data_IF_209547959141
#
_entry.id   IF_209547959141
#
_cell.length_a   1.000
_cell.length_b   1.000
_cell.length_c   1.000
_cell.angle_alpha   90.00
_cell.angle_beta   90.00
_cell.angle_gamma   90.00
#
_symmetry.space_group_name_H-M   'P 1'
#
loop_
_entity.id
_entity.type
_entity.pdbx_description
1 polymer ?
#
# COMPACT_ATOMS: atom_id res chain seq x y z
N UNK A 1 26.07 -31.21 -27.41
CA UNK A 1 24.66 -30.41 -26.77
C UNK A 1 24.77 -29.25 -27.14
N UNK A 2 23.65 -28.80 -27.89
CA UNK A 2 23.76 -27.44 -28.74
C UNK A 2 23.83 -26.32 -27.57
N UNK A 3 24.22 -25.39 -27.17
CA UNK A 3 24.27 -24.45 -25.91
C UNK A 3 22.92 -24.18 -25.77
N UNK A 4 22.49 -24.46 -24.65
CA UNK A 4 21.11 -23.99 -24.01
C UNK A 4 20.78 -22.57 -24.20
N UNK A 5 21.93 -21.81 -23.60
CA UNK A 5 21.42 -20.56 -23.60
C UNK A 5 21.56 -19.63 -25.31
N UNK A 6 22.34 -20.49 -26.39
CA UNK A 6 22.18 -19.69 -27.72
C UNK A 6 20.84 -20.17 -28.40
N UNK A 7 20.23 -21.30 -27.55
CA UNK A 7 19.16 -21.46 -28.38
C UNK A 7 17.42 -20.98 -27.75
N UNK A 8 17.47 -20.81 -26.66
CA UNK A 8 16.96 -19.89 -26.02
C UNK A 8 16.75 -18.69 -26.48
N UNK A 9 18.38 -17.31 -26.54
CA UNK A 9 18.20 -16.82 -27.25
C UNK A 9 17.76 -16.45 -29.06
N UNK A 10 18.01 -17.58 -29.37
CA UNK A 10 17.33 -17.62 -30.79
C UNK A 10 15.91 -17.37 -30.91
N UNK A 11 16.04 -18.38 -30.18
CA UNK A 11 13.94 -18.53 -29.68
C UNK A 11 13.24 -17.49 -29.33
N UNK A 12 13.71 -16.45 -28.57
CA UNK A 12 13.01 -15.72 -27.82
C UNK A 12 13.32 -14.15 -28.73
N UNK A 13 14.54 -14.34 -29.59
CA UNK A 13 14.44 -13.32 -30.58
C UNK A 13 13.59 -13.29 -32.07
N UNK A 14 13.11 -14.72 -32.02
CA UNK A 14 12.35 -14.91 -33.09
C UNK A 14 11.04 -14.76 -32.72
N UNK A 15 10.29 -15.02 -31.16
CA UNK A 15 9.17 -15.05 -30.89
C UNK A 15 8.90 -13.91 -30.81
N UNK A 16 9.29 -13.13 -29.47
CA UNK A 16 9.13 -11.74 -29.39
C UNK A 16 9.36 -10.60 -31.20
N UNK A 17 10.14 -11.00 -31.96
CA UNK A 17 9.84 -10.08 -33.08
C UNK A 17 8.84 -10.48 -34.95
N UNK A 18 8.38 -11.99 -34.02
CA UNK A 18 7.50 -12.34 -34.90
C UNK A 18 6.35 -11.88 -33.86
N UNK A 19 5.76 -11.71 -32.44
CA UNK A 19 5.10 -11.40 -32.04
C UNK A 19 4.84 -9.65 -32.13
N UNK A 20 5.55 -9.29 -32.21
CA UNK A 20 5.91 -7.40 -32.77
C UNK A 20 5.20 -7.32 -33.97
N UNK A 21 5.66 -8.01 -34.82
CA UNK A 21 5.21 -7.83 -36.09
C UNK A 21 4.31 -8.74 -37.12
N UNK A 22 4.03 -9.94 -36.42
CA UNK A 22 2.78 -10.58 -37.31
C UNK A 22 2.72 -12.03 -36.05
N UNK A 23 1.81 -11.55 -35.08
CA UNK A 23 1.35 -12.70 -33.50
C UNK A 23 0.37 -13.76 -34.74
N UNK A 24 0.43 -13.90 -35.77
CA UNK A 24 -0.50 -14.87 -36.30
C UNK A 24 0.67 -15.74 -36.59
N UNK A 25 1.70 -15.27 -37.19
CA UNK A 25 3.34 -15.80 -37.39
C UNK A 25 3.34 -17.20 -36.35
N UNK A 26 3.48 -16.83 -35.08
CA UNK A 26 3.57 -17.59 -33.73
C UNK A 26 2.81 -19.26 -33.72
N UNK A 27 1.87 -19.20 -34.46
CA UNK A 27 0.65 -20.71 -34.56
C UNK A 27 1.78 -21.36 -35.18
N UNK A 28 3.14 -21.35 -35.75
CA UNK A 28 3.33 -22.27 -36.08
C UNK A 28 4.53 -23.26 -35.22
N UNK A 29 4.73 -22.23 -33.77
CA UNK A 29 5.12 -22.70 -32.84
C UNK A 29 4.48 -23.59 -31.69
N UNK A 30 3.61 -23.60 -32.10
CA UNK A 30 2.50 -24.31 -31.16
C UNK A 30 1.75 -25.84 -31.71
N UNK A 31 1.65 -26.99 -30.93
CA UNK A 31 0.98 -28.03 -31.28
C UNK A 31 -0.84 -27.92 -30.80
N UNK A 32 -1.93 -29.08 -30.97
CA UNK A 32 -2.52 -29.23 -30.31
C UNK A 32 -2.51 -29.43 -28.84
N UNK A 33 -1.56 -30.20 -28.30
CA UNK A 33 -1.20 -30.35 -26.84
C UNK A 33 -0.61 -28.99 -26.43
N UNK A 34 -0.04 -27.98 -26.95
CA UNK A 34 0.47 -27.20 -26.27
C UNK A 34 -0.19 -25.96 -25.28
N UNK A 35 -0.44 -25.74 -24.60
CA UNK A 35 -1.12 -24.54 -23.67
C UNK A 35 0.06 -23.15 -23.24
N UNK A 36 -1.20 -21.54 -23.41
CA UNK A 36 -0.57 -20.67 -23.07
C UNK A 36 -1.75 -20.19 -21.64
N UNK A 37 -0.89 -19.96 -20.99
CA UNK A 37 -1.37 -19.11 -19.61
C UNK A 37 -1.17 -17.68 -19.47
N UNK A 38 -2.51 -17.29 -19.97
CA UNK A 38 -2.22 -15.83 -20.02
C UNK A 38 -2.75 -14.81 -19.36
N UNK A 39 -2.24 -13.95 -18.29
CA UNK A 39 -2.64 -13.48 -16.84
C UNK A 39 -3.61 -14.65 -16.21
N UNK A 40 -3.27 -15.92 -16.10
CA UNK A 40 -4.06 -16.90 -15.67
C UNK A 40 -4.75 -17.42 -15.53
N UNK A 41 -5.80 -17.44 -17.51
CA UNK A 41 -6.63 -18.05 -17.88
C UNK A 41 -5.76 -18.85 -18.66
N UNK A 42 -6.18 -20.66 -18.80
CA UNK A 42 -5.10 -21.31 -19.63
C UNK A 42 -5.72 -21.59 -20.87
N UNK A 43 -5.09 -21.77 -22.22
CA UNK A 43 -5.82 -21.62 -23.21
C UNK A 43 -5.12 -23.00 -23.97
N UNK A 44 -5.59 -23.58 -24.45
CA UNK A 44 -4.90 -24.70 -24.48
C UNK A 44 -5.25 -24.89 -26.54
N UNK A 45 -3.90 -25.48 -27.23
CA UNK A 45 -4.05 -25.83 -28.67
C UNK A 45 -3.65 -24.66 -29.24
N UNK A 46 -2.42 -25.16 -30.58
CA UNK A 46 -2.07 -24.06 -31.53
C UNK A 46 -3.25 -22.89 -31.98
N UNK A 47 -4.32 -23.28 -32.81
CA UNK A 47 -5.33 -22.19 -33.08
C UNK A 47 -5.89 -21.34 -32.07
N UNK A 48 -6.47 -21.73 -30.74
CA UNK A 48 -6.91 -20.69 -29.85
C UNK A 48 -6.05 -19.94 -29.11
N UNK A 49 -4.60 -20.67 -29.27
CA UNK A 49 -3.36 -19.73 -28.47
C UNK A 49 -3.45 -18.59 -29.70
N UNK A 50 -3.29 -18.80 -30.76
CA UNK A 50 -3.00 -18.24 -32.07
C UNK A 50 -4.62 -16.70 -32.17
N UNK A 51 -5.71 -17.76 -31.98
CA UNK A 51 -6.79 -16.65 -31.83
C UNK A 51 -6.55 -15.50 -30.55
N UNK A 52 -6.37 -15.98 -29.24
CA UNK A 52 -5.84 -15.16 -28.01
C UNK A 52 -5.12 -14.39 -28.64
N UNK A 53 -3.66 -14.33 -28.92
CA UNK A 53 -2.43 -13.18 -29.78
C UNK A 53 -3.06 -12.79 -30.52
N UNK A 54 -3.65 -12.96 -31.49
CA UNK A 54 -4.53 -11.80 -32.49
C UNK A 54 -5.34 -11.05 -32.16
N UNK A 55 -6.04 -11.54 -30.86
CA UNK A 55 -7.29 -11.10 -30.75
C UNK A 55 -6.69 -9.67 -29.10
N UNK A 56 -5.59 -9.58 -28.99
CA UNK A 56 -5.22 -8.52 -27.86
C UNK A 56 -5.40 -7.23 -28.78
N UNK A 57 -5.52 -6.40 -27.71
CA UNK A 57 -6.70 -5.10 -28.32
C UNK A 57 -5.59 -3.95 -29.19
N UNK A 58 -4.37 -3.78 -28.62
CA UNK A 58 -3.19 -3.03 -29.03
C UNK A 58 -2.84 -3.31 -30.68
N UNK A 59 -2.78 -2.08 -31.22
CA UNK A 59 -2.31 -2.08 -32.75
C UNK A 59 -0.92 -2.39 -32.61
N UNK A 60 0.05 -1.56 -32.07
CA UNK A 60 1.33 -1.82 -31.66
C UNK A 60 2.10 -2.31 -30.54
N UNK A 61 2.86 -3.11 -30.67
CA UNK A 61 3.64 -3.72 -29.58
C UNK A 61 5.35 -3.70 -29.85
N UNK A 62 6.18 -3.48 -28.94
CA UNK A 62 7.47 -3.88 -29.05
C UNK A 62 8.02 -4.20 -27.47
N UNK A 63 8.36 -5.44 -27.25
CA UNK A 63 9.08 -6.01 -26.21
C UNK A 63 10.48 -5.80 -26.53
N UNK A 64 10.62 -5.48 -24.59
CA UNK A 64 12.53 -5.22 -24.95
C UNK A 64 13.03 -5.91 -23.71
N UNK A 65 13.47 -6.96 -24.26
CA UNK A 65 14.26 -8.03 -23.29
C UNK A 65 14.88 -7.48 -22.41
N UNK A 66 14.96 -8.23 -21.14
CA UNK A 66 15.59 -7.53 -19.79
C UNK A 66 16.79 -8.27 -19.54
N UNK A 67 16.20 -9.72 -18.94
CA UNK A 67 16.71 -10.88 -18.72
C UNK A 67 16.27 -12.08 -19.18
N UNK A 68 17.06 -12.85 -19.45
CA UNK A 68 16.69 -14.16 -20.04
C UNK A 68 17.58 -15.36 -19.81
N UNK A 69 17.04 -16.48 -18.66
CA UNK A 69 17.42 -17.64 -18.31
C UNK A 69 16.86 -18.99 -19.02
N UNK A 70 17.86 -20.09 -19.18
CA UNK A 70 17.23 -21.28 -19.69
C UNK A 70 17.98 -22.17 -19.02
N UNK A 71 17.20 -23.71 -18.76
CA UNK A 71 17.58 -25.06 -17.77
C UNK A 71 16.76 -26.00 -18.76
N UNK A 72 17.59 -27.20 -18.61
CA UNK A 72 17.09 -28.63 -18.68
C UNK A 72 15.92 -28.41 -18.50
N UNK A 73 14.55 -29.01 -18.91
CA UNK A 73 13.36 -28.95 -17.65
C UNK A 73 12.52 -30.30 -17.10
N UNK A 74 13.62 -31.75 -18.11
CA UNK A 74 13.79 -32.93 -17.34
C UNK A 74 14.68 -33.62 -17.81
N UNK A 75 14.66 -34.57 -16.30
CA UNK A 75 15.56 -35.73 -16.94
C UNK A 75 15.95 -37.00 -17.47
N UNK A 76 14.28 -36.78 -18.00
CA UNK A 76 13.89 -38.38 -19.05
C UNK A 76 13.24 -37.78 -20.29
N UNK A 77 13.11 -36.36 -20.69
CA UNK A 77 12.91 -35.95 -21.88
C UNK A 77 13.33 -34.69 -22.52
N UNK A 78 14.26 -34.41 -23.07
CA UNK A 78 14.70 -33.94 -23.68
C UNK A 78 13.92 -32.31 -23.86
N UNK A 79 13.94 -31.76 -23.36
CA UNK A 79 13.11 -30.34 -22.90
C UNK A 79 13.94 -29.16 -22.44
N UNK A 80 13.76 -27.93 -22.68
CA UNK A 80 14.34 -26.56 -21.77
C UNK A 80 13.22 -26.07 -21.23
N UNK A 81 13.22 -24.97 -20.14
CA UNK A 81 12.54 -23.65 -19.59
C UNK A 81 13.76 -22.77 -19.72
N UNK A 82 12.95 -21.83 -20.45
CA UNK A 82 13.16 -20.44 -20.85
C UNK A 82 12.17 -19.35 -20.01
N UNK A 83 13.32 -18.57 -18.98
CA UNK A 83 12.50 -17.75 -18.49
C UNK A 83 12.70 -16.34 -19.03
N UNK A 84 12.05 -15.47 -18.93
CA UNK A 84 12.39 -14.30 -19.65
C UNK A 84 11.74 -13.06 -18.67
N UNK A 85 12.30 -12.03 -18.68
CA UNK A 85 11.48 -11.12 -18.37
C UNK A 85 11.82 -9.38 -18.97
N UNK A 86 11.26 -8.69 -18.90
CA UNK A 86 11.36 -7.47 -19.84
C UNK A 86 10.11 -6.42 -19.56
N UNK A 87 10.35 -5.56 -20.71
CA UNK A 87 9.49 -4.45 -20.87
C UNK A 87 8.95 -4.37 -22.48
N UNK A 88 7.15 -4.04 -21.96
CA UNK A 88 5.97 -4.14 -23.71
C UNK A 88 6.02 -2.94 -23.39
N UNK A 89 6.39 -2.30 -24.71
CA UNK A 89 5.65 -0.86 -25.11
C UNK A 89 4.30 -1.33 -25.81
N UNK A 90 3.39 -0.79 -25.91
CA UNK A 90 2.04 -0.69 -26.16
C UNK A 90 1.97 0.87 -26.97
N UNK A 91 1.60 0.46 -28.07
CA UNK A 91 0.73 1.88 -28.68
C UNK A 91 1.51 2.87 -28.63
N UNK A 92 2.76 2.66 -28.68
CA UNK A 92 3.74 4.33 -28.25
C UNK A 92 3.96 4.92 -27.25
N UNK A 93 3.09 4.20 -26.25
CA UNK A 93 3.18 4.66 -24.81
C UNK A 93 4.67 4.77 -23.98
N UNK A 94 4.65 6.25 -23.20
CA UNK A 94 5.40 6.54 -22.56
C UNK A 94 5.77 5.38 -21.69
N UNK A 95 5.03 4.98 -21.03
CA UNK A 95 4.78 4.25 -19.89
C UNK A 95 5.30 2.09 -20.24
N UNK A 96 6.36 1.96 -20.14
CA UNK A 96 6.38 0.58 -20.35
C UNK A 96 5.61 -0.55 -19.56
N UNK A 97 5.12 -1.78 -19.88
CA UNK A 97 4.56 -2.50 -19.07
C UNK A 97 5.67 -3.34 -18.70
N UNK A 98 6.08 -4.15 -17.38
CA UNK A 98 6.78 -5.46 -17.08
C UNK A 98 6.17 -6.26 -17.46
N UNK A 99 7.17 -7.36 -17.54
CA UNK A 99 6.28 -8.22 -18.01
C UNK A 99 7.13 -10.06 -17.27
N UNK A 100 7.16 -11.18 -17.28
CA UNK A 100 7.81 -12.40 -17.06
C UNK A 100 6.46 -12.83 -18.03
N UNK A 101 7.83 -14.34 -18.71
CA UNK A 101 7.45 -15.18 -19.62
C UNK A 101 8.01 -16.30 -19.47
N UNK A 102 7.55 -17.98 -19.37
CA UNK A 102 7.98 -18.83 -18.98
C UNK A 102 7.68 -19.61 -20.21
N UNK A 103 8.33 -20.41 -21.23
CA UNK A 103 8.20 -20.98 -21.78
C UNK A 103 9.20 -22.84 -21.61
N UNK A 104 8.22 -23.63 -22.08
CA UNK A 104 8.90 -25.03 -22.43
C UNK A 104 9.18 -25.02 -23.39
N UNK A 105 10.09 -25.78 -23.47
CA UNK A 105 10.23 -25.91 -25.31
C UNK A 105 10.74 -27.55 -25.51
N UNK A 106 10.24 -27.86 -26.41
CA UNK A 106 10.08 -29.69 -27.17
C UNK A 106 11.10 -29.53 -28.08
N UNK A 107 12.55 -30.37 -28.03
CA UNK A 107 12.58 -30.34 -29.32
C UNK A 107 11.34 -31.04 -30.72
N UNK A 108 11.56 -30.76 -31.73
CA UNK A 108 10.79 -31.61 -32.91
C UNK A 108 11.53 -31.58 -33.93
N UNK A 109 11.87 -32.40 -35.06
CA UNK A 109 13.02 -32.06 -36.18
C UNK A 109 13.77 -31.66 -36.54
N UNK A 110 14.65 -30.83 -35.28
CA UNK A 110 15.76 -30.69 -35.32
C UNK A 110 15.54 -28.80 -34.98
N UNK A 111 14.16 -28.74 -34.77
CA UNK A 111 13.59 -27.56 -34.17
C UNK A 111 13.18 -27.70 -32.96
N UNK A 112 12.70 -26.55 -32.62
CA UNK A 112 11.65 -26.53 -31.04
C UNK A 112 10.85 -26.05 -31.50
N UNK A 113 9.26 -26.84 -30.25
CA UNK A 113 8.30 -26.22 -30.35
C UNK A 113 7.91 -25.58 -28.79
N UNK A 114 7.08 -24.84 -29.05
CA UNK A 114 6.35 -23.85 -27.38
C UNK A 114 5.43 -25.38 -26.45
N UNK A 115 5.73 -26.13 -25.54
CA UNK A 115 4.89 -27.10 -24.93
C UNK A 115 4.15 -26.16 -23.85
N UNK A 116 4.58 -25.17 -23.08
CA UNK A 116 4.07 -24.24 -22.40
C UNK A 116 4.69 -23.01 -22.33
N UNK A 117 3.60 -21.92 -22.31
CA UNK A 117 4.27 -20.55 -22.65
C UNK A 117 3.09 -19.84 -20.85
N UNK A 118 3.80 -19.26 -20.54
CA UNK A 118 3.10 -18.69 -19.07
C UNK A 118 3.35 -17.11 -19.05
N UNK A 119 2.35 -16.52 -19.21
CA UNK A 119 2.81 -14.87 -19.66
C UNK A 119 1.72 -14.21 -18.46
N UNK A 120 2.26 -13.00 -17.67
CA UNK A 120 2.15 -12.20 -17.08
C UNK A 120 2.78 -11.07 -16.80
N UNK A 121 1.55 -9.97 -16.64
CA UNK A 121 2.31 -8.89 -16.30
C UNK A 121 2.39 -8.69 -15.12
N UNK A 122 3.81 -7.68 -14.69
CA UNK A 122 4.30 -7.28 -13.10
C UNK A 122 3.50 -6.37 -12.94
N UNK A 123 2.80 -6.25 -12.68
CA UNK A 123 2.03 -5.28 -11.86
C UNK A 123 2.88 -4.67 -10.43
N UNK A 124 3.97 -3.69 -10.88
CA UNK A 124 4.34 -3.21 -9.35
C UNK A 124 6.06 -3.09 -10.14
N UNK A 125 6.83 -2.55 -9.41
CA UNK A 125 8.39 -1.11 -9.64
C UNK A 125 8.45 -0.99 -11.00
N UNK A 126 7.61 0.53 -11.18
CA UNK A 126 8.55 0.99 -11.96
C UNK A 126 9.58 1.94 -11.41
N UNK A 127 10.94 1.92 -11.75
CA UNK A 127 11.84 2.36 -11.93
C UNK A 127 13.24 1.48 -11.00
N UNK A 128 13.66 0.85 -11.68
CA UNK A 128 15.40 0.50 -11.33
C UNK A 128 16.18 0.24 -12.12
N UNK A 129 15.87 0.61 -14.01
CA UNK A 129 17.15 0.20 -14.88
C UNK A 129 17.66 1.72 -15.68
N UNK A 130 17.90 2.47 -15.25
CA UNK A 130 18.79 3.64 -15.67
C UNK A 130 19.43 4.15 -14.77
N UNK A 131 20.73 3.21 -14.73
CA UNK A 131 21.96 3.78 -13.71
C UNK A 131 23.42 2.76 -13.75
N UNK A 132 23.78 2.23 -14.68
CA UNK A 132 25.05 1.64 -15.07
C UNK A 132 25.49 2.44 -16.43
N UNK A 133 25.84 3.55 -16.67
CA UNK A 133 26.93 3.60 -17.44
C UNK A 133 27.24 5.50 -17.31
N UNK A 134 28.64 5.55 -17.48
CA UNK A 134 29.77 6.70 -17.32
C UNK A 134 29.46 7.72 -16.26
N UNK A 135 30.63 7.59 -15.04
CA UNK A 135 31.16 8.48 -14.41
C UNK A 135 32.72 7.53 -14.55
N UNK A 136 33.61 7.85 -15.53
CA UNK A 136 35.39 7.61 -15.75
C UNK A 136 35.69 9.02 -15.29
N UNK A 137 36.08 9.35 -13.82
CA UNK A 137 36.71 10.74 -13.12
C UNK A 137 38.23 10.38 -12.34
N UNK A 138 39.37 10.09 -12.80
CA UNK A 138 40.33 9.40 -11.96
C UNK A 138 40.64 9.81 -11.09
N UNK A 139 40.85 9.18 -9.68
CA UNK A 139 41.17 9.31 -8.87
C UNK A 139 43.20 8.96 -8.41
N UNK A 140 44.02 9.95 -8.55
CA UNK A 140 45.04 9.75 -8.63
C UNK A 140 45.87 9.44 -7.14
N UNK A 141 46.21 8.14 -7.00
CA UNK A 141 46.90 7.58 -5.97
C UNK A 141 47.20 8.43 -5.40
N UNK A 142 47.93 8.55 -3.81
CA UNK A 142 48.77 8.48 -2.77
C UNK A 142 48.73 8.12 -1.86
N UNK A 143 49.63 6.77 -1.29
CA UNK A 143 49.59 5.92 -0.03
C UNK A 143 49.84 6.44 1.26
N UNK A 144 49.11 5.67 1.99
CA UNK A 144 50.03 4.97 3.59
C UNK A 144 48.98 5.20 4.10
N UNK A 145 48.72 3.60 4.16
CA UNK A 145 48.78 2.78 5.78
C UNK A 145 48.60 0.94 5.44
N UNK A 146 49.95 0.62 5.62
CA UNK A 146 49.51 -0.77 6.00
C UNK A 146 49.34 -1.50 6.93
N UNK A 147 48.98 -2.53 7.13
CA UNK A 147 48.59 -3.70 7.32
C UNK A 147 48.19 -5.28 7.39
N UNK A 148 48.40 -6.76 7.55
CA UNK A 148 48.80 -7.31 6.68
C UNK A 148 47.82 -8.82 6.47
N UNK A 149 47.39 -9.62 5.52
CA UNK A 149 46.40 -10.31 5.03
C UNK A 149 46.16 -11.96 5.89
N UNK A 150 45.29 -12.76 5.65
CA UNK A 150 44.82 -13.98 5.64
C UNK A 150 42.88 -14.26 5.97
N UNK A 151 42.29 -14.87 5.35
CA UNK A 151 42.27 -15.91 4.38
C UNK A 151 40.71 -16.01 4.48
N UNK A 152 40.81 -16.72 2.72
CA UNK A 152 38.98 -17.46 2.34
C UNK A 152 38.65 -18.57 3.07
N UNK A 153 37.63 -18.53 3.49
CA UNK A 153 36.80 -20.07 3.36
C UNK A 153 35.21 -19.59 3.28
N UNK A 154 34.43 -19.70 2.22
CA UNK A 154 33.32 -20.38 1.72
C UNK A 154 31.98 -20.09 2.79
N UNK A 155 30.87 -19.96 1.94
CA UNK A 155 29.86 -20.69 2.14
C UNK A 155 28.89 -21.02 3.44
N UNK A 156 27.70 -20.92 3.46
CA UNK A 156 26.76 -21.98 4.07
C UNK A 156 25.46 -21.07 3.77
N UNK A 157 24.53 -21.85 2.55
CA UNK A 157 23.90 -22.54 2.48
C UNK A 157 22.78 -22.24 3.75
N UNK A 158 21.30 -22.22 3.05
CA UNK A 158 20.09 -22.11 2.99
C UNK A 158 19.67 -23.76 3.99
N UNK A 159 19.37 -23.92 4.92
CA UNK A 159 18.52 -25.16 5.33
C UNK A 159 18.07 -25.09 6.60
N UNK A 160 16.78 -24.87 7.40
CA UNK A 160 16.37 -25.64 8.45
C UNK A 160 14.92 -25.55 8.10
N UNK A 161 14.05 -26.45 7.41
CA UNK A 161 13.32 -27.24 7.94
C UNK A 161 13.53 -28.17 8.51
N UNK A 162 13.44 -29.02 9.50
CA UNK A 162 12.73 -29.85 10.54
C UNK A 162 12.77 -29.74 12.05
N UNK A 163 11.86 -30.01 12.84
CA UNK A 163 11.44 -30.88 13.85
C UNK A 163 12.87 -30.80 15.01
N UNK A 164 11.81 -30.70 16.23
CA UNK A 164 11.69 -31.41 17.65
C UNK A 164 13.03 -31.14 18.40
N UNK A 165 12.61 -30.58 19.31
CA UNK A 165 12.82 -31.32 21.36
C UNK A 165 13.77 -29.85 22.11
N UNK A 166 13.10 -30.51 23.24
CA UNK A 166 13.79 -29.20 23.81
C UNK A 166 14.79 -29.53 24.77
N UNK A 167 15.62 -29.00 25.29
CA UNK A 167 16.67 -29.08 26.42
C UNK A 167 17.04 -27.61 27.36
N UNK A 168 16.44 -27.97 28.48
CA UNK A 168 16.39 -27.38 29.51
C UNK A 168 18.41 -26.46 29.88
N UNK A 169 18.69 -25.75 30.27
CA UNK A 169 19.34 -25.25 31.42
C UNK A 169 19.99 -23.86 32.09
N UNK A 170 18.94 -23.22 33.02
CA UNK A 170 20.01 -23.31 34.23
C UNK A 170 21.13 -21.96 33.95
N UNK A 171 20.59 -20.24 34.44
CA UNK A 171 20.02 -19.71 35.17
C UNK A 171 21.45 -19.90 36.19
N UNK A 172 22.50 -18.41 36.45
CA UNK A 172 23.68 -18.47 37.64
C UNK A 172 23.37 -16.72 37.87
N UNK A 173 23.28 -16.33 38.77
CA UNK A 173 23.03 -15.02 39.09
C UNK A 173 24.60 -14.98 40.07
N UNK A 174 24.83 -13.22 39.96
CA UNK A 174 25.73 -12.86 40.31
C UNK A 174 25.33 -11.35 40.91
N UNK A 175 25.11 -11.05 42.27
CA UNK A 175 24.46 -10.08 42.57
C UNK A 175 25.56 -9.11 43.40
N UNK A 176 25.57 -7.88 43.34
CA UNK A 176 25.97 -6.59 44.18
C UNK A 176 27.43 -6.30 44.21
N UNK A 177 27.88 -5.04 44.04
CA UNK A 177 27.92 -4.29 45.24
C UNK A 177 27.67 -2.66 44.79
N UNK A 178 27.10 -2.73 45.81
CA UNK A 178 27.01 -0.41 46.07
C UNK A 178 27.94 0.28 46.74
N UNK A 179 28.72 1.35 46.55
CA UNK A 179 29.14 2.32 47.17
C UNK A 179 29.12 3.87 46.60
N UNK A 180 28.35 4.35 47.57
CA UNK A 180 28.45 6.21 47.96
C UNK A 180 29.66 6.56 47.68
N UNK A 181 29.93 7.95 47.00
CA UNK A 181 30.94 9.05 47.37
C UNK A 181 30.98 10.25 45.88
N UNK A 182 29.90 11.06 46.74
CA UNK A 182 30.18 12.48 46.65
C UNK A 182 31.46 13.17 46.43
N UNK A 183 31.54 14.16 45.45
CA UNK A 183 32.30 15.63 44.99
C UNK A 183 32.56 15.80 43.86
N UNK A 184 31.76 17.20 43.71
CA UNK A 184 31.81 18.33 42.62
C UNK A 184 32.80 19.39 43.46
N UNK A 185 33.63 20.42 42.33
CA UNK A 185 33.20 21.50 41.63
C UNK A 185 34.27 21.57 40.30
N UNK A 186 33.76 21.77 39.17
CA UNK A 186 34.56 23.01 38.29
C UNK A 186 33.09 23.81 37.28
N UNK A 187 32.95 24.69 36.88
CA UNK A 187 31.86 24.99 36.14
C UNK A 187 31.95 26.06 34.85
N UNK A 188 30.68 25.81 34.12
CA UNK A 188 31.00 26.50 33.31
C UNK A 188 29.60 26.56 32.22
N UNK A 189 28.77 27.47 32.40
CA UNK A 189 28.21 28.26 31.75
C UNK A 189 26.64 27.87 31.25
N UNK A 190 25.79 27.59 32.50
CA UNK A 190 24.58 27.38 32.62
C UNK A 190 23.61 28.62 31.20
N UNK A 191 22.68 27.80 30.15
CA UNK A 191 21.85 28.35 29.57
C UNK A 191 20.30 27.94 29.80
N UNK A 192 19.98 29.13 30.97
CA UNK A 192 18.58 28.50 30.99
C UNK A 192 17.39 28.90 29.85
N UNK A 193 16.68 27.76 29.79
CA UNK A 193 15.06 28.38 29.00
C UNK A 193 14.56 26.84 29.62
N UNK A 194 12.58 27.28 29.82
CA UNK A 194 12.34 27.07 31.16
C UNK A 194 10.68 26.06 30.95
N UNK A 195 10.87 24.58 30.77
CA UNK A 195 9.31 24.30 30.96
C UNK A 195 9.82 22.64 31.29
N UNK A 196 9.53 23.09 32.73
CA UNK A 196 9.17 21.65 33.45
C UNK A 196 7.20 21.41 33.37
N UNK A 197 6.97 21.11 31.94
CA UNK A 197 5.46 20.57 31.97
C UNK A 197 5.38 19.06 33.34
N UNK A 198 4.89 19.46 34.64
CA UNK A 198 4.01 18.46 35.25
C UNK A 198 3.06 17.99 34.89
N UNK A 199 3.81 16.62 34.09
CA UNK A 199 2.92 15.31 33.78
C UNK A 199 1.51 14.69 34.78
N UNK A 200 0.23 15.22 34.57
CA UNK A 200 -0.65 14.95 35.45
C UNK A 200 -1.43 13.68 34.76
N UNK A 201 -1.28 12.34 35.77
CA UNK A 201 -2.10 11.54 34.93
C UNK A 201 -3.52 11.36 35.65
N UNK A 202 -4.33 12.19 34.68
CA UNK A 202 -5.81 11.49 35.26
C UNK A 202 -6.74 11.73 34.02
N UNK A 203 -7.79 10.49 34.57
CA UNK A 203 -9.19 10.53 33.65
C UNK A 203 -9.56 10.36 32.72
N UNK A 204 -9.84 9.26 31.92
CA UNK A 204 -10.24 8.68 30.80
C UNK A 204 -12.11 9.27 31.01
N UNK A 205 -11.95 10.51 30.35
CA UNK A 205 -13.44 10.97 29.72
C UNK A 205 -13.81 9.68 28.69
N UNK A 206 -15.68 9.88 28.68
CA UNK A 206 -15.94 8.62 27.53
C UNK A 206 -15.33 9.01 26.11
N UNK A 207 -14.20 8.00 25.88
CA UNK A 207 -13.95 7.32 24.18
C UNK A 207 -15.09 7.51 23.43
N UNK A 208 -14.95 8.36 22.44
CA UNK A 208 -16.40 8.97 21.67
C UNK A 208 -15.90 7.07 20.64
N UNK A 209 -17.08 7.01 20.19
CA UNK A 209 -16.89 5.23 19.58
C UNK A 209 -17.25 5.63 18.18
N UNK A 210 -17.50 6.76 17.27
CA UNK A 210 -17.17 7.44 16.08
C UNK A 210 -15.81 7.37 15.26
N UNK A 211 -15.77 6.98 13.94
CA UNK A 211 -14.69 6.53 13.04
C UNK A 211 -15.37 8.05 12.10
N UNK A 212 -14.03 8.08 11.91
CA UNK A 212 -13.46 9.25 10.66
C UNK A 212 -13.42 8.17 9.45
N UNK A 213 -14.27 9.01 8.60
CA UNK A 213 -13.73 8.11 6.98
C UNK A 213 -13.22 9.19 6.18
N UNK A 214 -12.49 8.98 5.26
CA UNK A 214 -11.31 9.35 4.37
C UNK A 214 -11.88 8.63 3.09
N UNK A 215 -12.49 9.30 2.26
CA UNK A 215 -13.38 9.17 1.30
C UNK A 215 -13.10 10.17 0.23
N UNK A 216 -13.20 9.53 -1.46
CA UNK A 216 -13.33 10.40 -2.16
C UNK A 216 -14.43 11.03 -2.41
N UNK A 217 -14.72 12.52 -3.22
CA UNK A 217 -15.65 13.21 -3.52
C UNK A 217 -16.25 13.10 -4.57
N UNK A 218 -15.00 12.18 -5.93
CA UNK A 218 -16.09 10.89 -6.92
C UNK A 218 -16.57 10.34 -6.73
N UNK A 219 -17.21 9.41 -7.44
CA UNK A 219 -18.07 8.26 -7.39
C UNK A 219 -16.85 6.69 -7.66
N UNK A 220 -16.41 7.40 -8.62
CA UNK A 220 -15.00 6.38 -9.16
C UNK A 220 -15.58 5.41 -10.51
N UNK A 221 -14.64 4.76 -11.24
CA UNK A 221 -15.19 4.44 -12.26
C UNK A 221 -16.17 2.59 -11.86
N UNK A 222 -15.96 2.06 -10.90
CA UNK A 222 -16.02 1.26 -10.70
C UNK A 222 -17.62 1.32 -9.89
N UNK A 223 -18.76 0.28 -9.78
CA UNK A 223 -19.43 0.31 -8.77
C UNK A 223 -19.39 -0.41 -7.31
N UNK A 224 -18.31 -1.50 -7.27
CA UNK A 224 -17.44 -1.82 -6.21
C UNK A 224 -17.22 -0.78 -5.21
N UNK A 225 -16.92 0.17 -5.82
CA UNK A 225 -16.75 1.73 -4.27
C UNK A 225 -17.75 2.26 -3.94
N UNK A 226 -18.64 2.46 -4.95
CA UNK A 226 -19.71 2.84 -4.04
C UNK A 226 -20.70 1.99 -2.80
N UNK A 227 -20.30 0.68 -3.42
CA UNK A 227 -20.92 -0.46 -2.77
C UNK A 227 -20.54 -0.89 -1.51
N UNK A 228 -18.98 -0.39 -1.44
CA UNK A 228 -18.05 -0.82 -0.40
C UNK A 228 -18.41 0.31 0.40
N UNK A 229 -18.76 1.83 0.32
CA UNK A 229 -19.12 2.44 1.11
C UNK A 229 -20.08 2.76 1.48
N UNK A 230 -21.43 2.39 0.70
CA UNK A 230 -23.09 1.35 1.25
C UNK A 230 -22.65 0.74 2.19
N UNK A 231 -21.91 -0.54 1.96
CA UNK A 231 -21.95 -1.38 2.94
C UNK A 231 -21.13 -1.00 4.72
N UNK A 232 -20.20 -0.06 4.44
CA UNK A 232 -19.39 0.23 5.35
C UNK A 232 -20.39 0.97 6.22
N UNK A 233 -20.76 2.62 5.71
CA UNK A 233 -22.12 3.02 5.88
C UNK A 233 -22.68 2.33 7.00
N UNK A 234 -23.44 0.95 6.87
CA UNK A 234 -24.51 0.09 7.57
C UNK A 234 -23.69 -0.26 8.57
N UNK A 235 -22.36 -0.82 8.30
CA UNK A 235 -21.58 -2.06 9.51
C UNK A 235 -21.52 -0.52 10.70
N UNK A 236 -20.98 0.63 10.62
CA UNK A 236 -21.10 1.74 11.03
C UNK A 236 -21.84 1.66 12.54
N UNK A 237 -23.20 1.75 11.71
CA UNK A 237 -24.33 1.80 12.47
C UNK A 237 -24.79 0.39 13.33
N UNK A 238 -24.40 -0.53 12.85
CA UNK A 238 -24.61 -2.42 13.30
C UNK A 238 -23.62 -2.29 14.72
N UNK A 239 -22.25 -1.82 14.76
CA UNK A 239 -21.52 -1.19 15.25
C UNK A 239 -22.19 -0.36 16.67
N UNK A 240 -22.83 -0.06 16.54
CA UNK A 240 -23.28 1.56 17.23
C UNK A 240 -22.17 2.49 17.27
N UNK A 241 -21.74 2.73 16.69
CA UNK A 241 -20.69 3.69 16.06
C UNK A 241 -21.46 4.98 15.37
N UNK A 242 -21.01 6.28 14.95
CA UNK A 242 -21.28 7.23 14.71
C UNK A 242 -20.01 7.80 13.62
N UNK A 243 -20.58 8.26 12.32
CA UNK A 243 -19.72 8.50 11.48
C UNK A 243 -19.22 10.28 11.34
N UNK A 244 -17.80 9.95 11.45
CA UNK A 244 -16.76 11.35 10.97
C UNK A 244 -16.47 12.11 9.80
N UNK A 245 -16.74 12.67 8.83
CA UNK A 245 -16.01 12.40 7.15
C UNK A 245 -16.04 14.23 7.05
N UNK A 246 -15.52 14.30 5.51
CA UNK A 246 -15.28 15.61 5.40
C UNK A 246 -16.60 16.60 4.76
N UNK A 247 -17.85 15.98 5.10
CA UNK A 247 -19.00 16.91 4.97
C UNK A 247 -19.54 17.07 3.26
N UNK A 248 -19.14 16.28 2.12
CA UNK A 248 -19.89 16.35 1.05
C UNK A 248 -20.79 15.94 0.58
N UNK A 249 -21.60 15.82 -0.04
CA UNK A 249 -22.52 15.22 -0.44
C UNK A 249 -22.90 14.27 -1.51
N UNK A 250 -21.93 14.30 -2.68
CA UNK A 250 -21.68 13.62 -3.74
C UNK A 250 -20.76 12.25 -3.69
N UNK A 251 -19.91 11.48 -4.72
CA UNK A 251 -19.22 10.50 -4.95
C UNK A 251 -19.21 9.45 -3.83
N UNK A 252 -18.03 9.06 -3.38
CA UNK A 252 -18.23 7.95 -2.07
C UNK A 252 -18.76 8.65 -0.91
N UNK A 253 -18.36 10.41 -0.58
CA UNK A 253 -18.83 10.55 0.38
C UNK A 253 -20.27 10.81 0.83
N UNK A 254 -21.08 11.22 -0.20
CA UNK A 254 -22.51 10.53 -0.46
C UNK A 254 -22.99 9.63 -0.06
N UNK A 255 -22.19 8.56 -0.59
CA UNK A 255 -22.80 6.96 -0.74
C UNK A 255 -22.84 6.32 0.85
N UNK A 256 -21.51 6.77 1.96
CA UNK A 256 -20.99 6.44 3.12
C UNK A 256 -21.87 7.40 4.23
N UNK A 257 -22.14 8.72 3.79
CA UNK A 257 -22.98 9.62 4.65
C UNK A 257 -24.66 9.29 5.01
N UNK A 258 -24.86 8.55 3.43
CA UNK A 258 -26.04 8.47 2.91
C UNK A 258 -26.79 6.98 3.51
N UNK A 259 -25.80 6.05 3.35
CA UNK A 259 -25.93 4.68 3.87
C UNK A 259 -26.22 4.67 5.61
N UNK A 260 -25.04 5.50 6.00
CA UNK A 260 -25.07 5.74 7.77
C UNK A 260 -26.91 6.56 8.22
N UNK A 261 -27.21 7.18 7.63
CA UNK A 261 -28.39 8.34 7.63
C UNK A 261 -29.83 7.13 7.28
N UNK A 262 -29.99 6.67 6.62
CA UNK A 262 -30.57 5.33 6.07
C UNK A 262 -31.02 4.71 6.88
N UNK A 263 -29.70 3.81 8.12
CA UNK A 263 -29.39 3.29 8.92
C UNK A 263 -29.69 3.28 10.15
N UNK A 264 -30.57 5.08 10.52
CA UNK A 264 -30.69 5.97 11.74
C UNK A 264 -29.04 6.09 12.06
N UNK A 265 -28.20 5.92 12.13
CA UNK A 265 -27.04 6.74 12.63
C UNK A 265 -26.73 7.91 12.53
N UNK A 266 -25.75 8.23 13.62
CA UNK A 266 -25.31 10.02 13.26
C UNK A 266 -23.84 9.92 12.27
N UNK A 267 -24.37 11.10 11.70
CA UNK A 267 -22.99 11.95 10.55
C UNK A 267 -22.78 13.40 11.22
N UNK A 268 -21.52 13.46 11.07
CA UNK A 268 -20.83 14.51 11.39
C UNK A 268 -20.00 14.95 10.40
N UNK A 269 -20.43 15.87 9.55
CA UNK A 269 -19.23 16.64 8.43
C UNK A 269 -18.58 17.61 9.00
N UNK A 270 -17.60 17.31 8.74
CA UNK A 270 -16.35 18.89 8.94
C UNK A 270 -16.04 19.50 7.71
N UNK A 271 -16.42 21.10 7.48
CA UNK A 271 -15.81 21.34 6.47
C UNK A 271 -15.08 22.86 6.79
N UNK A 272 -14.48 23.24 5.76
CA UNK A 272 -13.54 24.20 5.80
C UNK A 272 -14.36 25.31 5.59
N UNK A 273 -14.43 26.58 6.35
CA UNK A 273 -15.27 27.67 5.74
C UNK A 273 -15.12 28.29 4.08
N UNK A 274 -13.99 28.27 3.56
CA UNK A 274 -13.57 28.68 2.39
C UNK A 274 -14.24 27.72 1.49
N UNK A 275 -14.30 26.35 1.71
CA UNK A 275 -15.30 25.24 0.84
C UNK A 275 -16.56 25.63 0.73
N UNK A 276 -17.20 26.26 2.37
CA UNK A 276 -18.78 26.67 2.42
C UNK A 276 -18.62 27.91 1.55
N UNK A 277 -17.87 29.19 1.61
CA UNK A 277 -17.96 30.17 0.98
C UNK A 277 -17.65 29.90 -0.62
N UNK A 278 -16.97 29.61 -0.97
CA UNK A 278 -16.66 29.18 -2.65
C UNK A 278 -17.55 27.95 -3.22
N UNK A 279 -18.44 28.07 -2.69
CA UNK A 279 -20.02 26.82 -3.44
C UNK A 279 -19.53 25.35 -3.56
N UNK A 280 -18.32 24.53 -2.04
CA UNK A 280 -18.05 22.98 -2.58
C UNK A 280 -17.01 23.32 -2.80
N UNK A 281 -16.61 21.60 -2.74
CA UNK A 281 -15.37 20.91 -3.39
C UNK A 281 -15.60 20.91 -4.58
N UNK A 282 -14.78 21.27 -5.45
CA UNK A 282 -14.48 21.56 -7.03
C UNK A 282 -14.04 20.38 -7.45
N UNK A 283 -14.93 19.83 -8.76
CA UNK A 283 -14.55 18.42 -9.35
C UNK A 283 -13.87 18.92 -10.77
N UNK A 284 -12.99 19.03 -10.48
CA UNK A 284 -11.42 19.66 -11.86
C UNK A 284 -12.17 19.38 -12.91
N UNK A 285 -12.35 17.62 -13.17
CA UNK A 285 -12.67 16.85 -13.97
C UNK A 285 -14.04 17.29 -15.03
N UNK A 286 -14.74 18.03 -13.82
CA UNK A 286 -16.30 18.40 -14.62
C UNK A 286 -16.65 19.60 -14.74
N UNK A 287 -16.00 21.04 -14.18
CA UNK A 287 -15.87 21.88 -14.15
C UNK A 287 -17.57 22.26 -13.43
N UNK A 288 -18.38 21.18 -13.00
CA UNK A 288 -19.78 21.98 -12.18
C UNK A 288 -18.98 22.56 -10.75
N UNK A 289 -19.49 24.00 -10.79
CA UNK A 289 -19.65 24.47 -9.60
C UNK A 289 -21.28 23.75 -9.00
N UNK A 290 -21.19 23.22 -8.15
CA UNK A 290 -22.51 22.95 -7.59
C UNK A 290 -22.06 22.72 -6.07
N UNK A 291 -23.07 23.41 -5.44
CA UNK A 291 -22.42 23.81 -3.86
C UNK A 291 -23.43 22.50 -3.17
N UNK A 292 -22.32 21.11 -2.73
CA UNK A 292 -22.79 20.35 -1.87
C UNK A 292 -21.88 20.12 -0.98
N UNK A 293 -22.59 21.41 -0.07
CA UNK A 293 -22.22 20.84 1.82
C UNK A 293 -23.91 21.42 1.64
N UNK A 294 -25.06 19.96 1.57
CA UNK A 294 -26.05 19.71 2.08
C UNK A 294 -26.42 18.92 3.41
N UNK A 295 -26.11 19.86 4.49
CA UNK A 295 -25.82 18.65 5.72
C UNK A 295 -27.42 19.29 6.44
N UNK A 296 -28.65 20.21 6.21
CA UNK A 296 -29.36 20.19 6.46
C UNK A 296 -30.56 19.49 5.97
N UNK A 297 -30.80 17.70 6.43
CA UNK A 297 -31.79 17.34 6.12
C UNK A 297 -32.94 18.01 7.22
N UNK A 298 -34.04 18.73 6.88
CA UNK A 298 -34.83 19.21 7.46
C UNK A 298 -35.52 18.10 8.57
N UNK A 299 -34.83 18.21 9.84
CA UNK A 299 -35.54 17.60 11.15
C UNK A 299 -35.01 16.47 11.87
N UNK A 300 -33.70 16.69 11.46
CA UNK A 300 -33.09 15.07 12.30
C UNK A 300 -31.95 15.59 12.85
N UNK A 301 -31.94 15.59 14.38
CA UNK A 301 -30.95 15.69 15.26
C UNK A 301 -29.80 14.84 14.91
N UNK A 302 -29.81 13.96 14.26
CA UNK A 302 -28.74 12.90 14.24
C UNK A 302 -27.96 13.25 12.96
N UNK A 303 -27.67 14.85 11.74
CA UNK A 303 -26.68 15.08 11.38
C UNK A 303 -26.45 16.51 11.92
N UNK A 304 -25.18 16.36 11.68
CA UNK A 304 -24.26 17.83 12.39
C UNK A 304 -23.06 18.22 10.69
N UNK A 305 -22.80 19.46 10.75
CA UNK A 305 -21.94 20.03 10.59
C UNK A 305 -21.37 21.00 11.20
N UNK A 306 -19.93 20.91 11.22
CA UNK A 306 -19.02 21.76 11.80
C UNK A 306 -17.92 22.44 10.77
N UNK A 307 -18.21 23.64 11.06
CA UNK A 307 -17.60 24.49 9.90
C UNK A 307 -16.50 25.01 11.06
N UNK A 308 -14.97 25.45 10.02
CA UNK A 308 -13.62 25.81 10.72
C UNK A 308 -13.16 26.39 9.93
N UNK A 309 -12.15 27.12 10.42
CA UNK A 309 -11.49 28.27 9.69
C UNK A 309 -10.19 27.63 8.16
N UNK A 310 -9.97 26.86 8.76
CA UNK A 310 -9.25 26.18 7.88
C UNK A 310 -8.96 24.72 7.72
N UNK A 311 -8.13 23.89 6.90
CA UNK A 311 -8.22 23.01 6.33
C UNK A 311 -7.55 22.04 7.98
N UNK A 312 -6.08 22.76 8.24
CA UNK A 312 -5.41 21.83 8.94
C UNK A 312 -6.44 21.92 10.63
N UNK A 313 -7.51 23.07 11.04
CA UNK A 313 -8.54 22.42 11.86
C UNK A 313 -9.33 21.79 11.29
N UNK A 314 -9.65 21.75 10.33
CA UNK A 314 -10.46 20.17 9.75
C UNK A 314 -10.01 18.77 10.17
N UNK A 315 -8.89 18.70 9.67
CA UNK A 315 -8.40 17.62 9.92
C UNK A 315 -8.18 17.41 11.71
N UNK A 316 -7.67 18.30 12.17
CA UNK A 316 -7.52 18.19 13.61
C UNK A 316 -9.06 17.67 14.40
N UNK A 317 -9.92 18.61 13.78
CA UNK A 317 -11.28 18.93 14.52
C UNK A 317 -11.66 16.78 14.07
N UNK A 318 -11.80 16.16 12.88
CA UNK A 318 -12.13 14.97 12.67
C UNK A 318 -11.45 14.34 13.46
N UNK A 319 -9.94 14.26 13.62
CA UNK A 319 -9.14 13.48 14.33
C UNK A 319 -9.68 13.27 15.77
N UNK A 320 -9.69 14.32 16.39
CA UNK A 320 -10.02 14.79 18.24
C UNK A 320 -11.83 13.59 17.91
N UNK A 321 -12.56 13.72 16.98
CA UNK A 321 -14.21 13.26 17.65
C UNK A 321 -14.23 11.99 17.08
N UNK A 322 -13.09 11.37 16.36
CA UNK A 322 -12.95 10.07 16.16
C UNK A 322 -11.85 8.55 16.78
N UNK A 323 -12.27 7.65 17.37
CA UNK A 323 -11.24 6.65 18.52
C UNK A 323 -10.77 5.61 17.08
N UNK A 324 -10.68 5.67 15.30
CA UNK A 324 -10.65 4.98 14.49
C UNK A 324 -10.70 6.07 13.30
N UNK A 325 -9.54 5.67 12.39
CA UNK A 325 -9.58 6.16 10.92
C UNK A 325 -9.63 4.77 9.95
N UNK A 326 -10.94 5.23 8.86
CA UNK A 326 -10.94 3.92 7.49
C UNK A 326 -11.18 5.20 6.28
N UNK A 327 -10.51 4.31 5.29
CA UNK A 327 -9.97 5.40 4.16
C UNK A 327 -11.04 4.39 3.15
N UNK A 328 -11.69 4.84 2.49
CA UNK A 328 -11.99 4.13 1.56
C UNK A 328 -11.59 5.03 -0.07
N UNK A 329 -11.68 3.97 -1.35
CA UNK A 329 -11.02 5.24 -2.60
C UNK A 329 -11.11 6.31 -2.69
N UNK A 330 -9.87 7.49 -3.04
CA UNK A 330 -9.88 8.64 -3.33
C UNK A 330 -9.09 9.01 -3.83
N UNK A 331 -9.11 11.18 -4.00
CA UNK A 331 -7.95 10.99 -5.06
C UNK A 331 -6.71 11.50 -3.33
N UNK A 332 -5.94 13.04 -4.08
CA UNK A 332 -4.93 13.02 -3.22
C UNK A 332 -5.24 14.04 -2.33
N UNK A 333 -6.50 14.34 -1.93
CA UNK A 333 -7.64 14.37 -0.66
C UNK A 333 -7.13 13.48 0.36
N UNK A 334 -7.59 12.48 -0.58
CA UNK A 334 -7.72 11.38 0.96
C UNK A 334 -6.33 10.31 1.14
N UNK A 335 -5.48 11.01 0.42
CA UNK A 335 -4.13 10.13 0.51
C UNK A 335 -3.53 11.15 1.49
N UNK A 336 -3.25 12.31 1.15
CA UNK A 336 -3.34 13.38 2.26
C UNK A 336 -3.81 12.91 3.77
N UNK A 337 -4.95 13.30 4.08
CA UNK A 337 -5.37 12.25 5.21
C UNK A 337 -5.61 11.31 5.31
N UNK A 338 -4.96 10.25 5.05
CA UNK A 338 -4.42 9.10 5.07
C UNK A 338 -3.18 9.08 6.10
N UNK A 339 -2.42 9.62 5.21
CA UNK A 339 -0.56 9.79 5.62
C UNK A 339 -0.37 10.38 6.47
N UNK A 340 -1.20 11.60 7.03
CA UNK A 340 -1.23 12.38 8.10
C UNK A 340 -1.34 11.83 9.13
N UNK A 341 -2.68 10.69 9.06
CA UNK A 341 -3.01 10.14 10.27
C UNK A 341 -2.10 9.08 10.84
N UNK A 342 -1.62 8.99 9.68
CA UNK A 342 -0.06 7.72 9.84
C UNK A 342 1.10 8.37 10.86
N UNK A 343 0.94 9.71 9.88
CA UNK A 343 2.39 10.69 10.39
C UNK A 343 2.19 10.40 11.96
N UNK A 344 1.12 11.09 12.57
CA UNK A 344 0.75 11.57 13.90
C UNK A 344 0.73 10.26 14.65
N UNK A 345 0.42 9.04 13.76
CA UNK A 345 0.67 7.69 14.73
C UNK A 345 2.64 7.32 15.20
N UNK A 346 2.94 7.58 14.07
CA UNK A 346 4.43 7.67 13.91
C UNK A 346 5.22 8.57 15.17
N UNK A 347 4.90 9.69 15.26
CA UNK A 347 5.13 10.21 15.97
C UNK A 347 4.79 10.40 17.83
N UNK A 348 3.85 9.41 18.11
CA UNK A 348 3.28 9.04 19.10
C UNK A 348 2.21 10.20 19.91
N UNK A 349 1.46 11.20 18.46
CA UNK A 349 0.08 11.42 18.92
C UNK A 349 -0.94 10.64 19.15
N UNK A 350 -1.45 9.63 18.35
CA UNK A 350 -1.90 8.82 18.95
C UNK A 350 -1.96 6.97 18.77
N UNK A 351 -2.92 6.52 18.88
CA UNK A 351 -2.78 4.90 18.97
C UNK A 351 -3.83 4.69 18.27
N UNK A 352 -4.94 5.78 17.35
CA UNK A 352 -5.61 5.23 16.84
C UNK A 352 -5.70 4.37 15.78
N UNK A 353 -6.56 2.84 15.47
CA UNK A 353 -6.29 2.49 14.02
C UNK A 353 -6.34 3.58 13.11
N UNK A 354 -5.62 2.99 12.02
CA UNK A 354 -5.81 3.15 10.70
C UNK A 354 -6.01 2.26 9.48
N UNK A 355 -7.58 2.34 9.52
CA UNK A 355 -7.70 0.82 8.58
C UNK A 355 -7.83 1.36 6.69
N UNK A 356 -7.31 0.79 5.94
CA UNK A 356 -7.31 1.09 4.51
C UNK A 356 -8.17 0.01 3.47
N UNK A 357 -9.49 0.12 2.85
CA UNK A 357 -10.44 -1.01 2.60
C UNK A 357 -9.74 -0.78 0.69
N UNK A 358 -8.84 -2.22 0.62
CA UNK A 358 -8.12 -1.99 -0.74
C UNK A 358 -9.17 -2.61 -1.52
N UNK A 359 -10.69 -1.90 -2.10
CA UNK A 359 -10.84 -2.38 -2.50
C UNK A 359 -10.46 -2.16 -4.39
N UNK A 360 -10.68 -3.65 -5.11
CA UNK A 360 -10.29 -3.53 -6.68
C UNK A 360 -8.42 -3.22 -6.52
N UNK A 361 -8.09 -3.90 -5.57
CA UNK A 361 -6.23 -3.50 -5.56
C UNK A 361 -6.10 -2.05 -5.57
N UNK A 362 -6.95 -0.94 -5.78
CA UNK A 362 -6.77 0.37 -5.43
C UNK A 362 -5.72 0.83 -4.84
N UNK A 363 -5.14 0.48 -3.68
CA UNK A 363 -4.61 0.53 -2.73
C UNK A 363 -3.25 -0.04 -2.58
N UNK A 364 -3.18 -1.25 -3.64
CA UNK A 364 -2.00 -1.81 -3.54
C UNK A 364 -0.62 -0.84 -4.18
N UNK A 365 -0.39 0.33 -5.16
CA UNK A 365 0.40 1.26 -4.96
C UNK A 365 1.30 1.58 -3.77
N UNK A 366 -0.16 1.96 -2.96
CA UNK A 366 0.34 2.67 -2.05
C UNK A 366 1.21 2.07 -0.76
N UNK A 367 0.42 0.42 -0.77
CA UNK A 367 1.36 -0.60 0.22
C UNK A 367 2.64 -0.82 -0.15
N UNK A 368 3.15 -0.76 -1.68
CA UNK A 368 4.08 -0.86 -2.32
C UNK A 368 5.31 0.24 -1.98
N UNK A 369 4.39 1.85 -1.72
CA UNK A 369 5.07 2.83 -1.46
C UNK A 369 5.97 3.12 -0.21
N UNK A 370 4.88 2.20 1.08
CA UNK A 370 5.22 2.16 2.14
C UNK A 370 6.25 0.86 2.46
N UNK A 371 6.24 -0.29 1.52
CA UNK A 371 7.27 -1.48 1.50
C UNK A 371 8.52 -0.83 0.77
N UNK A 372 8.36 -0.27 0.21
CA UNK A 372 9.95 0.99 -0.85
C UNK A 372 10.37 1.61 0.54
N UNK A 373 9.73 2.64 1.36
CA UNK A 373 9.81 3.18 2.21
C UNK A 373 10.82 2.29 3.37
N UNK A 374 10.12 1.02 3.75
CA UNK A 374 10.81 0.29 4.57
C UNK A 374 12.00 -0.20 4.28
N UNK A 375 12.53 -1.13 2.46
CA UNK A 375 13.35 -1.81 2.34
C UNK A 375 14.65 -0.29 2.06
N UNK A 376 14.01 0.72 1.99
CA UNK A 376 15.17 2.16 1.66
C UNK A 376 15.40 2.79 2.78
N UNK A 377 15.20 1.99 4.23
CA UNK A 377 15.38 2.69 5.25
C UNK A 377 15.12 3.98 5.80
N UNK A 378 13.53 4.49 5.35
CA UNK A 378 12.97 5.57 5.56
C UNK A 378 12.06 5.74 6.72
N UNK A 379 11.11 4.44 6.69
CA UNK A 379 10.36 3.94 7.59
C UNK A 379 11.04 2.63 8.40
N UNK A 380 10.50 2.42 9.64
CA UNK A 380 10.84 1.48 10.59
C UNK A 380 10.07 -0.01 9.92
N UNK A 381 10.68 -1.05 10.01
CA UNK A 381 9.91 -2.33 9.63
C UNK A 381 8.18 -2.38 10.78
N UNK A 382 8.58 -2.38 12.22
CA UNK A 382 8.08 -2.08 13.05
C UNK A 382 6.42 -1.42 13.04
N UNK A 383 6.83 -0.37 11.51
CA UNK A 383 5.91 1.01 11.10
C UNK A 383 4.97 0.79 10.15
N UNK A 384 5.47 -0.65 9.72
CA UNK A 384 4.30 -1.14 8.90
C UNK A 384 2.94 -1.44 9.20
N UNK A 385 2.81 -1.71 10.37
CA UNK A 385 1.43 -1.92 11.01
C UNK A 385 0.55 -0.67 11.19
N UNK A 386 1.26 0.74 11.57
CA UNK A 386 0.31 1.39 11.45
C UNK A 386 -0.87 1.63 10.86
N UNK A 387 -0.71 1.22 9.46
CA UNK A 387 -1.58 0.91 8.57
C UNK A 387 -1.91 -0.16 8.42
N UNK A 388 -3.10 -0.39 8.11
CA UNK A 388 -3.94 -1.65 8.11
C UNK A 388 -4.81 -2.06 6.84
N UNK A 389 -4.08 -2.85 5.66
CA UNK A 389 -5.08 -2.54 4.57
C UNK A 389 -5.86 -4.51 4.42
N UNK A 390 -7.26 -3.75 4.29
CA UNK A 390 -8.23 -4.58 4.13
C UNK A 390 -8.33 -5.12 2.79
N UNK A 391 -7.87 -6.86 2.61
CA UNK A 391 -8.09 -6.97 0.96
C UNK A 391 -9.57 -7.26 1.34
N UNK A 392 -10.34 -7.48 -0.21
CA UNK A 392 -11.18 -8.44 -0.69
C UNK A 392 -10.67 -9.70 -1.34
N UNK A 393 -11.89 -10.14 -1.49
CA UNK A 393 -11.57 -12.03 -2.50
C UNK A 393 -10.68 -11.80 -3.50
N UNK A 394 -9.93 -12.92 -3.90
CA UNK A 394 -8.99 -12.77 -5.11
C UNK A 394 -9.76 -12.80 -6.43
N UNK A 395 -11.10 -12.94 -6.93
CA UNK A 395 -11.66 -12.33 -7.59
C UNK A 395 -12.26 -10.90 -7.47
N UNK A 396 -11.73 -9.71 -8.17
CA UNK A 396 -12.14 -8.40 -8.12
C UNK A 396 -13.57 -8.15 -8.68
N UNK A 397 -14.20 -9.43 -9.32
CA UNK A 397 -15.39 -9.25 -9.97
C UNK A 397 -16.59 -9.44 -8.60
N UNK A 398 -15.84 -10.41 -7.27
CA UNK A 398 -16.72 -10.18 -6.09
C UNK A 398 -16.36 -9.48 -5.43
N UNK A 399 -15.57 -7.95 -5.70
CA UNK A 399 -15.44 -7.07 -4.85
C UNK A 399 -17.20 -6.41 -4.73
N UNK A 400 -18.00 -6.47 -5.65
CA UNK A 400 -18.83 -5.42 -5.59
C UNK A 400 -20.00 -5.77 -4.40
N UNK A 401 -20.28 -7.45 -4.52
CA UNK A 401 -20.85 -8.23 -3.78
C UNK A 401 -20.04 -7.95 -2.13
N UNK A 402 -19.14 -7.94 -2.24
CA UNK A 402 -18.22 -8.48 -0.83
C UNK A 402 -18.62 -7.19 0.32
N UNK A 403 -18.54 -8.05 1.60
CA UNK A 403 -18.97 -7.13 3.04
C UNK A 403 -18.04 -6.41 3.36
N UNK A 404 -17.64 -5.42 2.69
CA UNK A 404 -16.47 -4.46 3.13
C UNK A 404 -16.53 -3.79 4.22
N UNK A 405 -17.90 -3.30 4.77
CA UNK A 405 -18.04 -3.19 6.21
C UNK A 405 -17.75 -4.19 7.37
N UNK A 406 -18.40 -4.91 7.24
CA UNK A 406 -18.35 -5.96 8.30
C UNK A 406 -16.39 -6.21 8.24
N UNK A 407 -15.91 -6.46 6.88
CA UNK A 407 -14.28 -6.35 7.00
C UNK A 407 -13.57 -5.54 7.91
N UNK A 408 -14.05 -4.54 7.63
CA UNK A 408 -13.57 -3.21 8.29
C UNK A 408 -13.94 -3.34 9.72
N UNK A 409 -14.97 -3.74 10.26
CA UNK A 409 -14.93 -3.53 11.71
C UNK A 409 -14.52 -4.70 12.55
N UNK A 410 -14.14 -5.81 11.73
CA UNK A 410 -13.28 -7.05 12.30
C UNK A 410 -11.98 -6.40 11.98
N UNK A 411 -11.74 -5.65 10.86
CA UNK A 411 -10.02 -4.96 11.36
C UNK A 411 -9.98 -4.36 12.68
N UNK A 412 -10.74 -3.97 12.45
CA UNK A 412 -11.30 -2.64 14.05
C UNK A 412 -10.81 -3.28 15.30
N UNK A 413 -11.31 -4.55 15.48
CA UNK A 413 -11.72 -5.27 16.94
C UNK A 413 -10.45 -5.86 17.12
N UNK A 414 -10.05 -6.37 15.76
CA UNK A 414 -8.68 -7.00 16.20
C UNK A 414 -7.76 -6.11 16.11
N UNK A 415 -7.79 -4.93 16.32
CA UNK A 415 -6.21 -4.00 16.07
C UNK A 415 -5.53 -3.80 17.52
N UNK A 416 -4.52 -4.23 18.00
CA UNK A 416 -3.96 -4.07 18.57
C UNK A 416 -2.86 -2.89 18.98
N UNK A 417 -3.39 -2.00 19.99
CA UNK A 417 -2.65 -0.79 19.93
C UNK A 417 -1.22 -1.07 19.76
N UNK A 418 -0.57 0.41 18.86
CA UNK A 418 0.99 0.72 18.75
C UNK A 418 1.60 0.76 20.81
N UNK A 419 2.01 -0.22 20.97
CA UNK A 419 3.08 0.27 22.17
C UNK A 419 3.75 1.37 22.15
N UNK A 420 2.94 2.36 22.75
CA UNK A 420 3.61 4.09 22.85
C UNK A 420 4.13 4.23 24.46
N UNK A 421 5.19 4.69 24.48
CA UNK A 421 5.35 4.95 25.96
C UNK A 421 4.68 6.18 26.78
N UNK A 422 4.00 7.12 25.65
CA UNK A 422 3.64 8.26 26.28
C UNK A 422 2.69 8.61 24.80
N UNK A 423 1.30 9.13 25.00
CA UNK A 423 0.57 9.69 23.52
C UNK A 423 0.08 11.29 23.80
N UNK A 424 0.11 12.02 23.18
CA UNK A 424 -0.45 13.46 23.20
C UNK A 424 -1.87 13.62 23.50
N UNK A 425 -2.04 14.33 24.23
CA UNK A 425 -3.19 14.88 24.87
C UNK A 425 -3.83 16.02 23.53
N UNK A 426 -5.04 15.68 23.20
CA UNK A 426 -5.47 16.77 22.17
C UNK A 426 -6.37 17.60 22.72
N UNK A 427 -6.77 17.55 23.97
CA UNK A 427 -7.38 18.28 25.15
C UNK A 427 -6.54 19.63 25.66
N UNK A 428 -4.69 19.18 25.55
CA UNK A 428 -4.12 20.14 26.24
C UNK A 428 -3.63 21.09 25.37
N UNK A 429 -3.70 22.32 25.46
CA UNK A 429 -2.54 23.40 24.76
C UNK A 429 -1.31 23.60 25.22
N UNK A 430 -0.26 24.06 24.63
CA UNK A 430 0.88 24.03 24.62
C UNK A 430 1.29 24.85 26.37
N UNK A 431 -0.11 24.71 26.80
CA UNK A 431 0.04 26.17 27.94
C UNK A 431 -0.29 25.21 29.26
N UNK A 432 -0.91 23.76 29.23
CA UNK A 432 -1.52 22.66 30.04
C UNK A 432 -2.93 22.90 30.49
N UNK A 433 -3.30 23.67 29.70
CA UNK A 433 -4.65 23.90 29.97
C UNK A 433 -6.05 23.28 29.27
N UNK A 434 -6.59 22.17 30.11
CA UNK A 434 -8.16 21.71 29.31
C UNK A 434 -8.97 22.59 28.81
N UNK A 435 -9.79 22.30 28.36
CA UNK A 435 -10.98 22.89 27.78
C UNK A 435 -12.09 23.21 28.83
N UNK A 436 -12.04 22.90 30.01
CA UNK A 436 -13.07 22.68 31.15
C UNK A 436 -12.41 24.01 31.75
N UNK A 437 -11.95 24.94 31.65
CA UNK A 437 -11.57 26.28 32.75
C UNK A 437 -11.56 27.43 32.15
N UNK A 438 -13.31 27.78 31.35
CA UNK A 438 -13.17 28.97 31.50
C UNK A 438 -14.81 29.24 31.61
N UNK A 439 -14.84 29.09 33.59
CA UNK A 439 -16.22 29.16 33.78
C UNK A 439 -16.40 28.92 35.36
N UNK A 440 -14.49 29.14 35.89
CA UNK A 440 -14.55 30.07 37.12
C UNK A 440 -13.15 31.03 37.29
N UNK A 441 -13.06 31.74 36.91
CA UNK A 441 -12.31 33.07 37.55
C UNK A 441 -12.87 34.72 37.11
N UNK A 442 -13.31 35.09 38.25
CA UNK A 442 -13.83 36.82 38.10
C UNK A 442 -14.62 37.72 36.66
#
# INVERSE_FOLDING_TARGET
MADINAVAKQFTDFYYTTFDTSRAGLQSLYRDNSMLTWEGTPILGAANIAEKLTSLPFEKVQHKITTLDAQPSSPSVASMIVSVTGLLVVDDSTNPLQFSQVFQLIPDGGSYYVYNDIFRLNYGASAALDGEDAHQRGHEQDPDDARPPMTHSSLRTLSSWFQQGPTTRKRTKARADQRTGTTSPNAALNISAPFNVVMTVQKTEPETRAVAVFCGSSAGNSPAFKKAAESLGKAIVEADRSLVYGGGSAGIMGAVSNAVTEAGGSVVGVAPFAMVAAGGEIDQTKGVHQPHIQLKANGSDKVQTIVVNSMHERKAEMAKRSCAFIALPGGYGTFEEVLEVVCWSQVGIHSKPVIVLNIRNFYNPLRELIRNGIYEGYILEKNERLVHFVDGPADLAEHESFDWGKAAMEALEKWEGVAASHFYNWHLRKEGKTDDDTLSAA
#
